data_IF_093827019530
#
_entry.id   IF_093827019530
#
_cell.length_a   1.000
_cell.length_b   1.000
_cell.length_c   1.000
_cell.angle_alpha   90.00
_cell.angle_beta   90.00
_cell.angle_gamma   90.00
#
_symmetry.space_group_name_H-M   'P 1'
#
loop_
_entity.id
_entity.type
_entity.pdbx_description
1 polymer ?
#
# COMPACT_ATOMS: atom_id res chain seq x y z
N UNK A 1 8.32 -18.06 13.32
CA UNK A 1 7.21 -17.54 14.04
C UNK A 1 6.68 -16.58 12.36
N UNK A 2 5.81 -17.20 11.54
CA UNK A 2 5.77 -16.73 10.31
C UNK A 2 4.60 -15.40 10.42
N UNK A 3 4.86 -14.39 10.46
CA UNK A 3 3.97 -13.47 9.99
C UNK A 3 3.42 -13.44 8.64
N UNK A 4 2.16 -13.81 8.86
CA UNK A 4 1.47 -13.83 7.49
C UNK A 4 0.91 -12.15 6.89
N UNK A 5 2.09 -11.95 5.91
CA UNK A 5 2.28 -10.64 4.95
C UNK A 5 1.32 -10.39 4.39
N UNK A 6 0.86 -9.24 4.70
CA UNK A 6 -0.62 -8.62 3.39
C UNK A 6 -0.23 -9.23 2.11
N UNK A 7 -1.27 -9.51 1.19
CA UNK A 7 -0.81 -9.64 -0.50
C UNK A 7 -0.08 -8.64 -1.03
N UNK A 8 0.64 -8.69 -1.63
CA UNK A 8 1.55 -7.97 -2.27
C UNK A 8 0.79 -7.61 -3.10
N UNK A 9 -0.08 -7.82 -4.02
CA UNK A 9 -0.98 -7.16 -4.99
C UNK A 9 -2.01 -6.69 -4.70
N UNK A 10 -2.93 -7.15 -3.41
CA UNK A 10 -4.20 -6.33 -3.09
C UNK A 10 -4.59 -5.81 -1.58
N UNK A 11 -3.16 -6.57 -0.67
CA UNK A 11 -3.75 -6.06 0.73
C UNK A 11 -4.30 -7.14 1.51
N UNK A 12 -4.94 -8.17 0.91
CA UNK A 12 -6.05 -9.10 1.77
C UNK A 12 -4.55 -10.05 2.37
N UNK A 13 -4.93 -10.36 3.52
CA UNK A 13 -4.46 -11.35 4.33
C UNK A 13 -3.87 -12.64 3.17
N UNK A 14 -2.44 -12.91 3.56
CA UNK A 14 -1.97 -13.96 2.70
C UNK A 14 -2.70 -15.32 2.88
N UNK A 15 -2.52 -15.85 2.16
CA UNK A 15 -2.86 -17.79 2.66
C UNK A 15 -1.93 -18.89 2.28
N UNK A 16 -0.44 -18.42 2.14
CA UNK A 16 0.68 -19.34 1.89
C UNK A 16 1.00 -19.08 0.49
N UNK A 17 0.81 -18.73 -0.34
CA UNK A 17 1.52 -18.63 -1.40
C UNK A 17 2.46 -17.35 -1.17
N UNK A 18 3.62 -18.01 -1.73
CA UNK A 18 4.06 -17.32 -2.21
C UNK A 18 5.67 -17.18 -3.08
N UNK A 19 6.31 -15.93 -3.22
CA UNK A 19 7.44 -15.92 -4.33
C UNK A 19 8.34 -14.99 -3.96
N UNK A 20 10.04 -15.46 -4.60
CA UNK A 20 11.17 -14.61 -4.95
C UNK A 20 11.35 -14.87 -6.19
N UNK A 21 12.00 -13.63 -6.34
CA UNK A 21 12.43 -14.02 -7.84
C UNK A 21 13.57 -14.73 -7.82
N UNK A 22 13.71 -15.36 -8.62
CA UNK A 22 15.23 -16.31 -9.13
C UNK A 22 15.16 -17.48 -7.77
N UNK A 23 14.01 -17.61 -7.15
CA UNK A 23 14.80 -17.93 -5.62
C UNK A 23 16.05 -16.94 -5.17
N UNK A 24 16.58 -15.78 -5.41
CA UNK A 24 17.41 -15.55 -4.41
C UNK A 24 17.00 -14.60 -3.63
N UNK A 25 16.67 -15.06 -2.11
CA UNK A 25 15.95 -13.93 -1.15
C UNK A 25 17.51 -13.28 -0.26
N UNK A 26 18.59 -13.42 -0.82
CA UNK A 26 19.89 -12.67 -0.98
C UNK A 26 19.59 -11.28 -2.02
N UNK A 27 18.61 -11.33 -2.80
CA UNK A 27 18.99 -9.91 -3.99
C UNK A 27 17.54 -9.71 -3.73
N UNK A 28 16.57 -10.56 -3.42
CA UNK A 28 14.74 -10.24 -4.00
C UNK A 28 14.11 -10.33 -2.32
N UNK A 29 13.45 -9.38 -2.53
CA UNK A 29 12.35 -9.49 -1.78
C UNK A 29 11.62 -11.02 -1.40
N UNK A 30 10.83 -11.64 -0.19
CA UNK A 30 9.83 -12.65 -0.15
C UNK A 30 8.66 -11.75 -0.28
N UNK A 31 7.89 -12.13 -1.66
CA UNK A 31 6.27 -11.55 -1.27
C UNK A 31 5.23 -12.76 -1.04
N UNK A 32 3.98 -12.02 -0.33
CA UNK A 32 3.35 -13.27 0.27
C UNK A 32 1.67 -13.02 -0.89
N UNK A 33 1.09 -14.02 -0.93
CA UNK A 33 -0.27 -13.40 -1.66
C UNK A 33 -1.65 -14.52 -0.90
N UNK A 34 -2.66 -13.61 -1.39
CA UNK A 34 -4.08 -14.32 -0.72
C UNK A 34 -4.78 -15.16 -1.43
N UNK A 35 -4.35 -15.11 -3.29
CA UNK A 35 -4.75 -16.10 -4.35
C UNK A 35 -3.76 -16.27 -5.53
N UNK A 36 -4.21 -17.57 -5.88
CA UNK A 36 -2.91 -18.35 -7.34
C UNK A 36 -3.18 -16.94 -8.14
N UNK A 37 -4.39 -16.19 -8.38
CA UNK A 37 -4.03 -15.24 -9.41
C UNK A 37 -3.39 -14.12 -8.37
N UNK A 38 -3.35 -13.63 -7.36
CA UNK A 38 -2.82 -12.58 -7.29
C UNK A 38 -1.46 -13.31 -7.49
N UNK A 39 -0.63 -14.60 -7.31
CA UNK A 39 0.31 -14.83 -7.33
C UNK A 39 0.93 -14.49 -8.74
N UNK A 40 0.07 -15.27 -9.44
CA UNK A 40 0.17 -14.92 -11.12
C UNK A 40 0.23 -13.82 -11.52
N UNK A 41 -0.35 -12.76 -11.03
CA UNK A 41 -0.16 -11.32 -11.24
C UNK A 41 0.93 -10.94 -10.76
N UNK A 42 1.45 -10.89 -9.47
CA UNK A 42 2.61 -10.32 -8.64
C UNK A 42 3.95 -11.07 -9.79
N UNK A 43 3.75 -12.32 -9.80
CA UNK A 43 5.00 -13.10 -10.50
C UNK A 43 5.39 -12.37 -11.79
N UNK A 44 4.17 -12.10 -12.77
CA UNK A 44 3.81 -11.69 -14.07
C UNK A 44 4.99 -9.93 -13.72
N UNK A 45 4.63 -8.90 -12.78
CA UNK A 45 5.00 -8.26 -12.73
C UNK A 45 6.53 -7.89 -11.96
N UNK A 46 6.48 -8.77 -11.53
CA UNK A 46 7.93 -8.84 -11.00
C UNK A 46 8.88 -9.26 -12.23
N UNK A 47 8.81 -10.49 -12.52
CA UNK A 47 9.40 -10.57 -14.05
C UNK A 47 9.82 -9.13 -14.72
N UNK A 48 8.87 -8.65 -15.02
CA UNK A 48 8.97 -7.50 -16.10
C UNK A 48 10.15 -6.43 -15.34
N UNK A 49 9.81 -6.12 -14.21
CA UNK A 49 10.20 -5.27 -13.05
C UNK A 49 11.76 -5.98 -12.16
N UNK A 50 12.53 -6.51 -12.26
CA UNK A 50 13.43 -7.22 -12.29
C UNK A 50 13.93 -7.76 -10.64
N UNK A 51 12.60 -8.45 -10.20
CA UNK A 51 11.95 -8.85 -9.07
C UNK A 51 11.34 -8.17 -7.76
N UNK A 52 11.24 -7.27 -8.35
CA UNK A 52 10.10 -5.73 -7.92
C UNK A 52 8.45 -5.65 -8.12
N UNK A 53 7.50 -5.68 -7.45
CA UNK A 53 6.43 -5.57 -7.97
C UNK A 53 5.96 -4.39 -7.69
N UNK A 54 6.36 -3.67 -8.61
CA UNK A 54 5.95 -2.38 -8.68
C UNK A 54 3.86 -1.78 -8.32
N UNK A 55 4.01 -0.52 -8.31
CA UNK A 55 2.38 -0.33 -8.10
C UNK A 55 1.99 -0.74 -9.48
N UNK A 56 0.91 -1.62 -9.69
CA UNK A 56 -0.06 -1.98 -10.58
C UNK A 56 -0.31 -0.70 -11.27
N UNK A 57 -0.95 -0.52 -12.69
CA UNK A 57 -1.47 0.03 -13.26
C UNK A 57 -3.22 0.21 -12.49
N UNK A 58 -3.10 -0.56 -12.18
CA UNK A 58 -4.54 -0.60 -11.33
C UNK A 58 -4.49 0.79 -9.91
N UNK A 59 -3.33 0.57 -9.34
CA UNK A 59 -2.92 1.31 -8.00
C UNK A 59 -2.28 2.77 -8.37
N UNK A 60 -1.47 2.84 -9.63
CA UNK A 60 -1.51 4.19 -10.46
C UNK A 60 -2.69 5.07 -10.82
N UNK A 61 -4.02 4.33 -11.30
CA UNK A 61 -5.02 4.95 -11.69
C UNK A 61 -5.84 5.31 -10.16
N UNK A 62 -6.33 4.61 -9.27
CA UNK A 62 -6.40 4.68 -7.90
C UNK A 62 -5.77 6.51 -7.41
N UNK A 63 -4.74 6.03 -7.16
CA UNK A 63 -4.03 7.48 -7.09
C UNK A 63 -4.53 8.68 -7.61
N UNK A 64 -4.23 8.25 -8.94
CA UNK A 64 -4.98 9.47 -10.01
C UNK A 64 -6.37 9.68 -9.65
N UNK A 65 -7.07 9.30 -9.83
CA UNK A 65 -8.84 8.86 -9.04
C UNK A 65 -9.11 9.99 -8.14
N UNK A 66 -8.32 9.22 -6.93
CA UNK A 66 -8.24 10.43 -5.73
C UNK A 66 -7.79 11.22 -5.64
N UNK A 67 -6.78 12.15 -6.89
CA UNK A 67 -6.71 13.59 -6.98
C UNK A 67 -7.43 14.48 -6.73
N UNK A 68 -9.08 14.27 -7.45
CA UNK A 68 -10.09 15.01 -7.42
C UNK A 68 -10.78 14.82 -6.09
N UNK A 69 -11.19 14.57 -5.36
CA UNK A 69 -11.48 14.51 -3.67
C UNK A 69 -10.57 14.99 -2.83
N UNK A 70 -9.11 14.90 -3.55
CA UNK A 70 -7.99 15.52 -2.33
C UNK A 70 -8.10 16.66 -2.79
N UNK A 71 -8.39 17.45 -3.95
CA UNK A 71 -8.52 18.89 -4.47
C UNK A 71 -9.78 19.46 -3.89
N UNK A 72 -10.74 18.95 -3.77
CA UNK A 72 -12.08 19.29 -3.32
C UNK A 72 -11.65 19.48 -1.81
N UNK A 73 -11.12 18.48 -0.70
CA UNK A 73 -10.58 18.80 0.27
C UNK A 73 -9.90 19.64 0.48
N UNK A 74 -9.02 19.48 -0.14
CA UNK A 74 -8.14 20.86 0.09
C UNK A 74 -8.91 22.47 -0.43
N UNK A 75 -9.77 22.62 -1.03
CA UNK A 75 -10.54 23.70 -1.63
C UNK A 75 -11.64 24.28 -0.31
N UNK A 76 -12.31 23.22 -0.04
CA UNK A 76 -13.21 23.50 1.00
C UNK A 76 -11.89 23.99 2.49
N UNK A 77 -11.06 23.36 2.74
CA UNK A 77 -10.46 23.91 4.06
C UNK A 77 -9.52 25.45 3.45
N UNK A 78 -9.54 25.46 2.19
CA UNK A 78 -8.89 27.25 2.10
C UNK A 78 -7.42 26.85 1.65
N UNK A 79 -6.81 25.92 1.74
CA UNK A 79 -5.44 24.99 1.88
C UNK A 79 -4.95 25.21 0.07
N UNK A 80 -5.92 25.39 -0.90
CA UNK A 80 -5.14 24.92 -2.54
C UNK A 80 -4.02 25.91 -2.85
N UNK A 81 -4.14 27.18 -2.12
CA UNK A 81 -2.90 28.01 -2.49
C UNK A 81 -1.68 27.55 -2.65
N UNK A 82 -1.31 26.32 -1.35
CA UNK A 82 0.30 25.45 -1.44
C UNK A 82 0.30 24.51 -2.16
N UNK A 83 -0.72 24.48 -2.70
CA UNK A 83 -1.18 23.10 -3.87
C UNK A 83 -0.56 23.67 -5.88
N UNK A 84 -0.80 24.85 -5.63
CA UNK A 84 -0.74 25.29 -7.39
C UNK A 84 0.70 25.09 -8.09
N UNK A 85 1.32 24.72 -7.39
CA UNK A 85 3.01 24.84 -7.97
C UNK A 85 3.49 23.39 -7.88
N UNK A 86 2.29 22.59 -7.49
CA UNK A 86 2.76 21.12 -7.07
C UNK A 86 2.77 20.35 -8.42
N UNK A 87 3.70 19.41 -8.84
CA UNK A 87 3.77 19.03 -9.45
C UNK A 87 2.49 17.29 -9.25
N UNK A 88 2.06 16.63 -10.34
CA UNK A 88 1.44 15.22 -9.84
C UNK A 88 1.58 14.11 -9.15
N UNK A 89 3.22 14.04 -9.63
CA UNK A 89 3.93 13.33 -8.49
C UNK A 89 4.01 13.63 -7.18
N UNK A 90 4.29 14.76 -6.64
CA UNK A 90 3.82 15.31 -5.40
C UNK A 90 2.77 15.04 -4.80
N UNK A 91 1.72 15.38 -5.49
CA UNK A 91 0.09 15.43 -4.91
C UNK A 91 0.05 14.02 -4.48
N UNK A 92 0.51 12.36 -5.71
CA UNK A 92 0.20 11.88 -5.48
C UNK A 92 0.73 11.02 -4.39
N UNK A 93 2.06 11.70 -3.79
CA UNK A 93 3.29 11.27 -2.97
C UNK A 93 2.32 11.70 -1.21
N UNK A 94 1.79 12.34 -1.27
CA UNK A 94 0.92 13.24 -0.17
C UNK A 94 -0.23 12.04 -0.10
N UNK A 95 -1.04 11.92 -0.99
CA UNK A 95 -2.47 10.56 -1.31
C UNK A 95 -1.91 9.70 -0.49
N UNK A 96 -0.53 9.13 -1.03
CA UNK A 96 -0.16 8.10 -1.09
C UNK A 96 0.60 7.90 0.88
N UNK A 97 1.13 8.52 1.19
CA UNK A 97 1.34 8.87 3.00
C UNK A 97 0.13 9.45 3.88
N UNK A 98 -0.95 9.35 3.26
CA UNK A 98 -2.16 9.43 4.14
C UNK A 98 -2.48 8.44 4.26
N UNK A 99 -2.64 7.43 2.91
CA UNK A 99 -3.67 6.17 2.52
C UNK A 99 -2.92 5.04 3.36
N UNK A 100 -1.24 5.00 3.10
CA UNK A 100 -0.70 4.03 3.76
C UNK A 100 -0.63 4.31 5.41
N UNK A 101 -0.68 5.38 5.84
CA UNK A 101 -0.50 5.72 7.46
C UNK A 101 -1.65 5.16 8.23
N UNK A 102 -2.98 5.62 7.11
CA UNK A 102 -4.56 4.92 7.50
C UNK A 102 -4.35 3.29 7.70
N UNK A 103 -4.31 2.83 6.44
CA UNK A 103 -4.19 1.42 6.72
C UNK A 103 -3.02 0.51 7.62
N UNK A 104 -1.89 1.11 7.56
CA UNK A 104 -1.05 0.66 8.57
C UNK A 104 -1.86 0.62 10.25
N UNK A 105 -2.06 1.72 10.08
CA UNK A 105 -2.95 2.12 11.72
C UNK A 105 -4.16 1.16 11.67
N UNK A 106 -5.22 1.10 10.42
CA UNK A 106 -5.85 -0.04 11.20
C UNK A 106 -5.93 -1.35 11.19
N UNK A 107 -4.27 -1.61 10.33
CA UNK A 107 -4.33 -2.99 10.81
C UNK A 107 -3.49 -3.61 12.12
N UNK A 108 -2.30 -2.43 12.38
CA UNK A 108 -2.11 -2.63 13.61
C UNK A 108 -3.20 -2.90 14.82
N UNK A 109 -4.55 -1.87 14.64
CA UNK A 109 -5.45 -1.72 15.52
C UNK A 109 -6.33 -3.35 15.72
N UNK A 110 -6.52 -3.86 13.96
CA UNK A 110 -7.19 -5.41 14.03
C UNK A 110 -6.19 -6.73 14.34
N UNK A 111 -5.02 -5.95 14.57
CA UNK A 111 -4.08 -7.34 15.37
C UNK A 111 -4.28 -7.39 16.63
N UNK A 112 -3.59 -5.59 17.22
CA UNK A 112 -3.67 -5.66 19.09
C UNK A 112 -5.19 -6.33 19.48
N UNK A 113 -6.65 -5.45 18.74
CA UNK A 113 -8.10 -6.44 18.73
C UNK A 113 -7.93 -7.84 18.99
N UNK A 114 -7.23 -8.33 18.13
CA UNK A 114 -7.45 -10.01 18.26
C UNK A 114 -6.49 -10.29 19.14
N UNK A 115 -5.25 -9.51 19.87
CA UNK A 115 -4.40 -9.87 21.13
C UNK A 115 -5.10 -9.18 22.24
N UNK A 116 -5.81 -8.59 22.29
CA UNK A 116 -6.68 -8.20 23.23
C UNK A 116 -6.64 -7.10 23.90
N UNK A 117 -5.29 -6.27 23.32
CA UNK A 117 -5.23 -4.68 23.64
C UNK A 117 -5.64 -3.92 23.58
N UNK A 118 -6.21 -3.05 25.24
CA UNK A 118 -7.14 -1.86 24.36
C UNK A 118 -6.72 -0.78 23.10
N UNK A 119 -7.24 -0.37 22.40
CA UNK A 119 -7.27 0.62 21.55
C UNK A 119 -7.16 2.38 22.30
N UNK A 120 -5.59 2.56 22.57
CA UNK A 120 -5.69 3.58 22.97
C UNK A 120 -3.90 4.16 22.88
N UNK A 121 -3.59 4.40 21.21
CA UNK A 121 -3.06 5.40 20.82
C UNK A 121 -2.61 6.28 20.74
N UNK A 122 -2.06 7.73 21.36
CA UNK A 122 -2.01 8.72 21.06
C UNK A 122 -1.52 9.58 19.40
N UNK A 123 -2.90 9.68 18.53
CA UNK A 123 -2.23 10.05 17.41
C UNK A 123 -1.32 11.41 17.36
N UNK A 124 0.13 12.01 16.74
CA UNK A 124 0.91 12.56 17.44
C UNK A 124 0.47 13.90 16.37
N UNK A 125 0.06 14.46 15.77
CA UNK A 125 -0.95 15.82 15.37
C UNK A 125 -2.73 16.00 15.74
#
# INVERSE_FOLDING_TARGET
MGWLAPCAVCGRQSRGFLYCHLLRRDRFPDYSFCSRTCLERGMASAKENNGVIDKTAREMQALKDARRPFAEALTELGLMDAFFNRTASEVDRLIEAVVTGYIESMQSQTEESRAGVPFDDPIPF
#
